data_IF_598623040311
#
_entry.id   IF_598623040311
#
_cell.length_a   1.000
_cell.length_b   1.000
_cell.length_c   1.000
_cell.angle_alpha   90.00
_cell.angle_beta   90.00
_cell.angle_gamma   90.00
#
_symmetry.space_group_name_H-M   'P 1'
#
loop_
_entity.id
_entity.type
_entity.pdbx_description
1 polymer ?
#
# COMPACT_ATOMS: atom_id res chain seq x y z
N UNK A 1 -16.30 -18.19 -18.45
CA UNK A 1 -15.75 -17.09 -19.28
C UNK A 1 -16.71 -16.53 -19.72
N UNK A 2 -16.46 -15.14 -19.93
CA UNK A 2 -17.52 -14.49 -21.25
C UNK A 2 -16.34 -14.21 -22.33
N UNK A 3 -17.10 -14.31 -23.71
CA UNK A 3 -16.55 -14.75 -24.58
C UNK A 3 -16.39 -12.91 -25.29
N UNK A 4 -15.03 -12.68 -25.95
CA UNK A 4 -15.09 -10.94 -26.21
C UNK A 4 -15.88 -10.44 -27.62
N UNK A 5 -16.63 -11.79 -28.44
CA UNK A 5 -17.50 -11.58 -29.59
C UNK A 5 -18.89 -10.85 -28.98
N UNK A 6 -19.23 -11.17 -27.60
CA UNK A 6 -20.63 -10.43 -27.25
C UNK A 6 -20.49 -9.15 -26.75
N UNK A 7 -19.00 -8.22 -27.15
CA UNK A 7 -19.38 -7.12 -27.64
C UNK A 7 -19.34 -6.80 -29.24
N UNK A 8 -19.32 -7.79 -29.62
CA UNK A 8 -19.71 -7.32 -31.53
C UNK A 8 -21.78 -7.45 -31.22
N UNK A 9 -22.34 -7.89 -30.75
CA UNK A 9 -23.72 -8.27 -30.34
C UNK A 9 -23.84 -6.47 -30.11
N UNK A 10 -23.70 -5.71 -29.11
CA UNK A 10 -23.79 -4.49 -28.78
C UNK A 10 -22.35 -4.13 -28.27
N UNK A 11 -22.18 -3.26 -28.31
CA UNK A 11 -20.66 -2.47 -27.89
C UNK A 11 -21.14 -1.35 -26.83
N UNK A 12 -22.01 -1.00 -26.54
CA UNK A 12 -22.77 -0.04 -25.62
C UNK A 12 -22.94 -1.07 -23.80
N UNK A 13 -24.08 -1.65 -24.14
CA UNK A 13 -24.47 -2.45 -22.46
C UNK A 13 -24.22 -3.83 -23.09
N UNK A 14 -24.04 -4.84 -22.32
CA UNK A 14 -24.42 -6.15 -22.27
C UNK A 14 -24.69 -6.91 -20.80
N UNK A 15 -25.83 -7.89 -20.61
CA UNK A 15 -26.30 -8.39 -19.55
C UNK A 15 -26.10 -9.67 -19.91
N UNK A 16 -25.05 -10.30 -18.99
CA UNK A 16 -25.34 -12.14 -18.40
C UNK A 16 -25.86 -12.53 -17.34
N UNK A 17 -26.61 -13.09 -17.46
CA UNK A 17 -27.15 -13.84 -16.32
C UNK A 17 -26.39 -15.19 -15.42
N UNK A 18 -26.25 -15.33 -14.88
CA UNK A 18 -25.22 -16.15 -14.06
C UNK A 18 -26.25 -17.34 -13.13
N UNK A 19 -26.59 -18.34 -13.28
CA UNK A 19 -27.51 -19.41 -12.51
C UNK A 19 -26.44 -19.98 -11.56
N UNK A 20 -26.66 -19.99 -9.95
CA UNK A 20 -25.35 -21.03 -9.81
C UNK A 20 -26.11 -21.34 -8.26
N UNK A 21 -25.88 -22.88 -8.07
CA UNK A 21 -26.51 -23.49 -6.69
C UNK A 21 -26.00 -23.14 -5.68
N UNK A 22 -24.43 -22.29 -5.55
CA UNK A 22 -24.29 -21.74 -4.30
C UNK A 22 -24.07 -20.16 -4.50
N UNK A 23 -23.94 -19.61 -3.19
CA UNK A 23 -24.06 -18.09 -2.85
C UNK A 23 -22.41 -17.42 -3.69
N UNK A 24 -22.36 -16.33 -4.49
CA UNK A 24 -21.50 -15.91 -5.28
C UNK A 24 -21.35 -15.06 -4.59
N UNK A 25 -19.67 -15.25 -3.66
CA UNK A 25 -18.51 -14.51 -2.97
C UNK A 25 -18.27 -13.05 -3.66
N UNK A 26 -17.86 -13.43 -4.54
CA UNK A 26 -16.89 -12.42 -5.68
C UNK A 26 -17.22 -13.04 -7.17
N UNK A 27 -17.22 -11.78 -8.33
CA UNK A 27 -16.90 -12.05 -9.58
C UNK A 27 -16.14 -10.91 -9.96
N UNK A 28 -14.98 -12.07 -11.21
CA UNK A 28 -14.52 -10.85 -11.85
C UNK A 28 -14.80 -10.94 -13.21
N UNK A 29 -14.85 -9.75 -14.30
CA UNK A 29 -14.92 -9.66 -15.24
C UNK A 29 -13.98 -10.67 -16.58
N UNK A 30 -12.58 -9.75 -16.06
CA UNK A 30 -11.55 -10.31 -17.19
C UNK A 30 -10.31 -10.69 -16.47
N UNK A 31 -9.86 -11.94 -15.73
CA UNK A 31 -8.86 -12.31 -15.26
C UNK A 31 -7.53 -12.16 -15.97
N UNK A 32 -7.80 -12.71 -17.19
CA UNK A 32 -6.34 -12.76 -18.02
C UNK A 32 -6.66 -11.73 -18.67
N UNK A 33 -7.02 -10.61 -18.80
CA UNK A 33 -6.56 -9.15 -19.81
C UNK A 33 -6.78 -9.42 -20.96
N UNK A 34 -7.65 -10.30 -21.57
CA UNK A 34 -7.73 -10.51 -22.95
C UNK A 34 -8.89 -9.57 -23.45
N UNK A 35 -9.57 -9.02 -23.16
CA UNK A 35 -10.50 -7.52 -23.28
C UNK A 35 -9.26 -6.71 -23.40
N UNK A 36 -9.07 -5.40 -24.31
CA UNK A 36 -8.45 -4.93 -24.36
C UNK A 36 -9.14 -3.47 -23.61
N UNK A 37 -9.46 -3.69 -22.69
CA UNK A 37 -10.07 -2.48 -21.68
C UNK A 37 -9.18 -1.08 -20.70
N UNK A 38 -8.82 -0.23 -21.10
CA UNK A 38 -8.29 0.92 -20.27
C UNK A 38 -8.65 0.97 -18.67
N UNK A 39 -9.61 0.32 -18.04
CA UNK A 39 -9.91 0.48 -16.99
C UNK A 39 -9.81 -0.96 -16.14
N UNK A 40 -8.74 -1.59 -15.51
CA UNK A 40 -9.02 -2.41 -14.38
C UNK A 40 -9.61 -2.30 -12.90
N UNK A 41 -9.86 -1.27 -12.34
CA UNK A 41 -10.44 -0.87 -11.21
C UNK A 41 -11.51 -1.53 -11.17
N UNK A 42 -12.53 -1.23 -11.96
CA UNK A 42 -14.26 -1.98 -12.14
C UNK A 42 -14.19 -3.50 -12.75
N UNK A 43 -13.49 -4.04 -12.91
CA UNK A 43 -13.40 -5.38 -13.01
C UNK A 43 -13.74 -6.30 -12.46
N UNK A 44 -14.17 -5.79 -10.69
CA UNK A 44 -14.39 -7.11 -9.79
C UNK A 44 -14.97 -6.39 -8.84
N UNK A 45 -16.48 -7.24 -8.59
CA UNK A 45 -17.42 -7.45 -7.81
C UNK A 45 -17.22 -8.50 -6.60
N UNK A 46 -17.59 -7.59 -5.09
CA UNK A 46 -17.64 -6.33 -4.89
C UNK A 46 -15.99 -5.44 -5.27
N UNK A 47 -16.30 -4.26 -5.51
CA UNK A 47 -15.32 -3.62 -5.75
C UNK A 47 -14.25 -3.31 -4.26
N UNK A 48 -12.64 -3.65 -5.29
CA UNK A 48 -11.52 -3.80 -4.50
C UNK A 48 -10.60 -2.27 -4.42
N UNK A 49 -10.10 -1.56 -3.52
CA UNK A 49 -9.42 -0.61 -3.54
C UNK A 49 -7.97 -1.07 -3.82
N UNK A 50 -7.35 -0.82 -4.99
CA UNK A 50 -6.32 -1.22 -5.90
C UNK A 50 -5.21 -0.33 -5.64
N UNK A 51 -4.26 -0.43 -4.57
CA UNK A 51 -3.06 1.30 -4.76
C UNK A 51 -2.39 1.40 -6.03
N UNK A 52 -2.16 2.92 -6.74
CA UNK A 52 -1.58 3.02 -7.74
C UNK A 52 -0.32 2.37 -7.50
N UNK A 53 0.48 2.83 -8.73
CA UNK A 53 1.65 1.75 -8.59
C UNK A 53 3.05 3.50 -8.08
N UNK A 54 2.77 4.30 -8.17
CA UNK A 54 2.95 5.74 -7.74
C UNK A 54 2.59 6.05 -6.10
N UNK A 55 1.56 5.51 -5.83
CA UNK A 55 1.29 5.68 -4.36
C UNK A 55 2.26 4.42 -3.51
N UNK A 56 2.14 3.80 -4.28
CA UNK A 56 3.07 2.94 -3.62
C UNK A 56 4.19 3.36 -3.02
N UNK A 57 4.94 3.35 -3.69
CA UNK A 57 6.22 4.38 -3.52
C UNK A 57 6.03 5.92 -2.76
N UNK A 58 4.88 6.42 -2.49
CA UNK A 58 4.78 7.17 -1.33
C UNK A 58 4.36 6.72 -0.07
N UNK A 59 4.22 5.47 -0.03
CA UNK A 59 4.21 4.82 0.88
C UNK A 59 5.39 4.78 2.32
N UNK A 60 4.79 5.40 3.14
CA UNK A 60 5.87 5.28 4.36
C UNK A 60 6.81 4.24 4.72
N UNK A 61 7.98 4.37 4.20
CA UNK A 61 8.90 3.37 5.01
C UNK A 61 8.84 3.85 6.33
N UNK A 62 8.15 3.16 6.99
CA UNK A 62 7.98 3.40 8.25
C UNK A 62 9.16 1.96 8.33
N UNK A 63 10.08 2.22 7.98
CA UNK A 63 11.71 1.58 8.14
C UNK A 63 11.92 2.00 9.31
N UNK A 64 11.70 1.61 10.68
CA UNK A 64 12.82 1.90 11.74
C UNK A 64 13.98 2.82 11.37
N UNK A 65 13.76 3.59 12.05
CA UNK A 65 15.18 4.53 12.20
C UNK A 65 16.18 4.12 12.31
N UNK A 66 16.99 3.06 11.43
CA UNK A 66 18.09 2.50 11.95
C UNK A 66 19.16 2.94 12.55
N UNK A 67 19.76 4.73 12.37
CA UNK A 67 20.17 5.43 13.18
C UNK A 67 19.46 5.71 14.38
N UNK A 68 18.33 5.59 15.00
CA UNK A 68 17.74 5.90 16.08
C UNK A 68 18.13 4.59 16.87
N UNK A 69 17.86 3.36 16.40
CA UNK A 69 18.14 1.86 16.96
C UNK A 69 19.76 1.79 17.06
N UNK A 70 20.89 2.29 16.40
CA UNK A 70 21.69 2.15 16.52
C UNK A 70 22.72 3.21 17.66
N UNK A 71 22.21 4.51 17.48
CA UNK A 71 22.18 5.52 18.97
C UNK A 71 22.03 4.98 20.28
N UNK A 72 20.82 4.39 19.91
CA UNK A 72 20.25 3.63 21.39
C UNK A 72 20.95 2.65 21.84
N UNK A 73 21.87 1.96 20.62
CA UNK A 73 22.44 0.41 21.08
C UNK A 73 23.61 1.17 21.77
N UNK A 74 24.43 2.10 20.92
CA UNK A 74 25.82 2.73 21.66
C UNK A 74 25.09 3.70 22.87
N UNK A 75 24.23 4.37 23.21
CA UNK A 75 23.77 4.88 24.17
C UNK A 75 23.77 3.47 25.76
N UNK A 76 23.75 2.43 25.34
CA UNK A 76 23.56 1.13 25.71
C UNK A 76 24.61 0.84 26.42
N UNK A 77 25.78 0.52 25.40
CA UNK A 77 26.75 0.36 25.36
C UNK A 77 27.80 0.94 25.85
N UNK A 78 27.45 2.47 25.75
CA UNK A 78 28.74 3.32 26.72
C UNK A 78 27.84 3.21 28.10
N UNK A 79 27.09 2.28 28.81
CA UNK A 79 26.85 2.12 29.85
C UNK A 79 25.94 3.79 30.26
N UNK A 80 24.86 3.80 29.81
CA UNK A 80 24.08 5.02 30.27
C UNK A 80 24.10 5.92 31.26
N UNK A 81 25.34 6.80 30.56
CA UNK A 81 26.19 7.41 31.85
C UNK A 81 25.78 9.03 31.11
N UNK A 82 24.72 10.07 31.57
CA UNK A 82 24.57 11.05 31.29
C UNK A 82 25.38 12.04 33.04
N UNK A 83 26.60 11.53 32.99
CA UNK A 83 27.31 12.79 34.00
C UNK A 83 27.29 13.91 33.26
N UNK A 84 26.33 15.06 32.95
CA UNK A 84 25.89 16.07 32.61
C UNK A 84 25.77 17.16 33.95
N UNK A 85 27.17 16.68 35.33
CA UNK A 85 27.57 17.88 36.00
C UNK A 85 28.00 19.07 35.15
N UNK A 86 27.58 19.94 35.55
CA UNK A 86 27.95 21.26 35.70
C UNK A 86 29.10 21.51 35.08
N UNK A 87 29.64 22.02 34.06
CA UNK A 87 30.99 23.20 33.63
C UNK A 87 30.53 24.38 34.33
N UNK A 88 31.28 24.69 34.86
CA UNK A 88 30.93 26.34 36.06
C UNK A 88 31.22 27.11 34.67
N UNK A 89 30.41 27.60 34.57
CA UNK A 89 30.89 29.18 33.77
C UNK A 89 30.91 30.07 35.00
N UNK A 90 32.58 30.46 34.73
CA UNK A 90 33.43 31.42 35.21
C UNK A 90 33.10 32.83 35.18
N UNK A 91 32.04 33.16 35.54
CA UNK A 91 31.98 34.96 35.49
C UNK A 91 33.12 35.40 36.40
N UNK A 92 34.13 35.72 35.31
CA UNK A 92 35.05 36.63 35.06
C UNK A 92 34.36 37.90 34.92
N UNK A 93 33.98 38.86 35.45
CA UNK A 93 33.53 40.68 34.85
C UNK A 93 35.03 41.47 35.24
N UNK A 94 35.45 42.12 33.81
CA UNK A 94 35.14 43.15 33.99
C UNK A 94 35.23 44.19 32.67
#
# INVERSE_FOLDING_TARGET
MIPAEIWRRNSVAVSKMLIRDKAIASIQLDPRRETADANFSNNSFPSRVVKSRLELYKGEDDTRNMMSDMLQMLREEKGGADDSKAVPLEETGN
#
